data_IF_913338180252
#
_entry.id   IF_913338180252
#
_cell.length_a   1.000
_cell.length_b   1.000
_cell.length_c   1.000
_cell.angle_alpha   90.00
_cell.angle_beta   90.00
_cell.angle_gamma   90.00
#
_symmetry.space_group_name_H-M   'P 1'
#
loop_
_entity.id
_entity.type
_entity.pdbx_description
1 polymer ?
#
# COMPACT_ATOMS: atom_id res chain seq x y z
N UNK A 1 56.33 8.81 -6.13
CA UNK A 1 54.70 8.02 -5.82
C UNK A 1 54.30 8.39 -4.18
N UNK A 2 53.79 9.46 -4.09
CA UNK A 2 53.02 10.08 -3.00
C UNK A 2 52.00 9.30 -2.60
N UNK A 3 51.29 8.26 -1.92
CA UNK A 3 50.15 7.55 -1.93
C UNK A 3 49.15 8.47 -0.58
N UNK A 4 48.43 9.59 -1.35
CA UNK A 4 47.82 9.72 -0.53
C UNK A 4 46.59 9.28 0.06
N UNK A 5 46.74 8.41 1.34
CA UNK A 5 45.66 7.73 1.96
C UNK A 5 44.34 8.98 2.40
N UNK A 6 43.41 8.80 0.72
CA UNK A 6 42.39 9.99 1.70
C UNK A 6 42.00 9.52 3.16
N UNK A 7 41.64 9.98 3.99
CA UNK A 7 41.13 9.54 5.74
C UNK A 7 39.89 9.76 5.25
N UNK A 8 39.10 8.52 6.01
CA UNK A 8 38.20 8.13 5.44
C UNK A 8 37.12 8.94 6.27
N UNK A 9 36.15 9.93 6.20
CA UNK A 9 35.08 10.67 6.30
C UNK A 9 34.04 10.43 7.12
N UNK A 10 33.98 10.17 8.81
CA UNK A 10 33.02 9.76 9.30
C UNK A 10 32.04 10.48 9.81
N UNK A 11 30.56 10.00 9.53
CA UNK A 11 29.31 10.71 10.41
C UNK A 11 29.55 11.29 11.54
N UNK A 12 28.91 12.26 12.20
CA UNK A 12 28.90 12.71 13.81
C UNK A 12 27.70 11.57 14.27
N UNK A 13 27.67 11.29 15.84
CA UNK A 13 26.62 10.95 16.13
C UNK A 13 25.57 11.85 16.34
N UNK A 14 24.28 11.49 16.10
CA UNK A 14 22.89 11.65 16.58
C UNK A 14 22.14 10.63 17.25
N UNK A 15 21.03 11.79 17.81
CA UNK A 15 19.67 11.25 18.20
C UNK A 15 18.71 12.09 17.13
N UNK A 16 17.69 11.33 16.98
CA UNK A 16 16.45 11.43 16.04
C UNK A 16 14.85 10.70 17.07
N UNK A 17 14.05 11.81 16.46
CA UNK A 17 12.59 11.27 16.87
C UNK A 17 11.68 10.69 15.24
N UNK A 18 11.16 10.22 14.93
CA UNK A 18 10.62 10.35 14.02
C UNK A 18 8.84 10.29 14.01
N UNK A 19 8.54 10.15 12.97
CA UNK A 19 7.05 10.31 12.52
C UNK A 19 5.94 9.64 13.08
N UNK A 20 6.68 8.36 13.83
CA UNK A 20 5.65 7.47 14.60
C UNK A 20 5.99 7.95 15.75
N UNK A 21 6.99 8.33 16.47
CA UNK A 21 7.25 8.93 17.71
C UNK A 21 8.38 8.18 18.68
N UNK A 22 8.82 7.53 17.92
CA UNK A 22 10.00 6.51 18.07
C UNK A 22 11.22 7.17 17.82
N UNK A 23 12.30 7.06 18.95
CA UNK A 23 13.64 7.52 19.55
C UNK A 23 14.82 6.84 19.11
N UNK A 24 15.60 7.15 18.18
CA UNK A 24 16.57 6.14 17.82
C UNK A 24 18.25 6.84 18.09
N UNK A 25 19.14 6.91 18.12
CA UNK A 25 20.45 6.87 18.18
C UNK A 25 21.27 6.20 16.75
N UNK A 26 21.61 7.24 15.90
CA UNK A 26 22.06 6.38 14.50
C UNK A 26 23.10 5.05 14.79
N UNK A 27 24.11 5.56 16.00
CA UNK A 27 25.22 4.47 16.12
C UNK A 27 24.55 3.13 16.89
N UNK A 28 23.81 3.52 17.65
CA UNK A 28 23.41 2.37 18.71
C UNK A 28 22.90 1.37 17.93
N UNK A 29 21.44 1.95 17.42
CA UNK A 29 19.86 1.24 16.87
C UNK A 29 20.56 1.31 15.48
N UNK A 30 21.53 1.45 14.50
CA UNK A 30 21.89 1.02 13.29
C UNK A 30 22.90 0.83 13.16
N UNK A 31 24.13 1.58 12.83
CA UNK A 31 25.72 0.73 12.75
C UNK A 31 26.15 0.17 13.16
N UNK A 32 25.53 0.02 14.50
CA UNK A 32 26.57 -0.70 15.62
C UNK A 32 25.66 -2.61 15.48
N UNK A 33 24.29 -2.75 14.91
CA UNK A 33 23.78 -3.65 14.64
C UNK A 33 23.82 -3.91 13.25
N UNK A 34 25.13 -3.82 12.34
CA UNK A 34 25.53 -3.88 10.97
C UNK A 34 25.07 -3.15 9.68
N UNK A 35 23.99 -2.19 10.14
CA UNK A 35 23.06 -1.49 9.36
C UNK A 35 24.17 -0.80 8.34
N UNK A 36 23.70 -0.44 7.19
CA UNK A 36 23.97 0.87 6.37
C UNK A 36 22.70 1.71 6.17
N UNK A 37 23.23 3.09 6.75
CA UNK A 37 21.71 3.95 6.66
C UNK A 37 21.87 4.99 5.66
N UNK A 38 21.12 4.99 4.79
CA UNK A 38 20.69 6.04 3.62
C UNK A 38 20.06 7.02 3.70
N UNK A 39 20.35 8.07 4.12
CA UNK A 39 19.83 10.04 4.19
C UNK A 39 19.45 10.18 2.59
N UNK A 40 18.11 10.49 2.17
CA UNK A 40 17.63 11.58 1.58
C UNK A 40 17.26 12.72 2.33
N UNK A 41 17.45 14.23 2.22
CA UNK A 41 17.32 15.31 2.64
C UNK A 41 16.33 16.47 2.04
N UNK A 42 15.37 16.25 2.14
CA UNK A 42 14.46 16.94 1.36
C UNK A 42 13.34 18.38 2.29
N UNK A 43 12.04 18.67 1.60
CA UNK A 43 11.13 18.92 1.97
C UNK A 43 9.95 19.09 1.86
N UNK A 44 8.93 19.16 2.68
CA UNK A 44 7.37 18.45 2.21
C UNK A 44 6.84 19.17 0.70
N UNK A 45 7.42 20.56 0.28
CA UNK A 45 6.84 21.05 -1.02
C UNK A 45 7.53 21.37 -1.40
N UNK A 46 8.99 20.20 -1.80
CA UNK A 46 9.97 20.37 -2.81
C UNK A 46 9.53 19.79 -4.30
N UNK A 47 9.68 20.18 -5.02
CA UNK A 47 9.27 19.80 -6.46
C UNK A 47 10.18 18.28 -6.83
N UNK A 48 11.22 18.88 -6.94
CA UNK A 48 11.97 17.38 -7.43
C UNK A 48 12.41 16.16 -6.29
N UNK A 49 12.08 16.86 -5.29
CA UNK A 49 12.21 15.85 -3.87
C UNK A 49 10.45 14.78 -4.06
N UNK A 50 9.60 15.14 -4.64
CA UNK A 50 8.17 14.84 -4.84
C UNK A 50 8.19 14.17 -6.22
N UNK A 51 8.72 14.39 -6.85
CA UNK A 51 8.87 14.05 -8.53
C UNK A 51 9.70 12.38 -8.03
N UNK A 52 10.66 12.14 -7.25
CA UNK A 52 11.26 11.02 -7.17
C UNK A 52 10.41 10.11 -5.56
N UNK A 53 9.44 10.20 -5.17
CA UNK A 53 8.89 9.69 -4.08
C UNK A 53 8.64 8.35 -4.47
N UNK A 54 8.28 7.98 -5.72
CA UNK A 54 7.90 6.32 -6.05
C UNK A 54 9.36 5.76 -6.02
N UNK A 55 10.15 6.42 -6.82
CA UNK A 55 11.65 5.40 -7.28
C UNK A 55 12.39 5.56 -5.84
N UNK A 56 11.79 6.34 -4.79
CA UNK A 56 12.52 6.52 -3.66
C UNK A 56 11.96 5.14 -2.79
N UNK A 57 10.54 4.95 -2.34
CA UNK A 57 10.05 4.25 -2.02
C UNK A 57 10.37 2.92 -2.52
N UNK A 58 10.86 2.26 -4.45
CA UNK A 58 10.98 1.38 -4.80
C UNK A 58 12.14 1.35 -3.99
N UNK A 59 13.42 2.05 -4.06
CA UNK A 59 14.48 1.93 -3.54
C UNK A 59 14.56 1.15 -2.22
N UNK A 60 14.24 1.61 -1.29
CA UNK A 60 13.78 1.56 -0.10
C UNK A 60 13.49 -0.05 0.31
N UNK A 61 12.02 -0.24 -0.98
CA UNK A 61 11.65 -2.06 -0.51
C UNK A 61 12.86 -2.72 -1.41
N UNK A 62 13.51 -2.55 -2.71
CA UNK A 62 14.74 -3.69 -3.21
C UNK A 62 15.55 -3.18 -2.54
N UNK A 63 16.08 -2.79 -1.53
CA UNK A 63 16.82 -2.54 -0.28
C UNK A 63 16.24 -3.36 1.38
N UNK A 64 14.83 -4.17 1.20
CA UNK A 64 14.75 -4.71 2.36
C UNK A 64 13.92 -3.95 3.51
N UNK A 65 13.87 -2.78 3.00
CA UNK A 65 12.67 -1.61 3.76
C UNK A 65 12.97 -2.14 5.57
N UNK A 66 14.77 -1.66 5.73
CA UNK A 66 14.94 -1.77 7.05
C UNK A 66 14.82 -2.90 7.80
N UNK A 67 14.56 -4.31 7.21
CA UNK A 67 14.18 -5.76 7.89
C UNK A 67 15.88 -6.09 7.73
N UNK A 68 16.25 -5.92 6.53
CA UNK A 68 17.98 -6.23 6.37
C UNK A 68 18.95 -5.85 6.78
N UNK A 69 20.13 -5.32 6.06
CA UNK A 69 21.22 -4.60 6.13
C UNK A 69 21.16 -3.22 6.14
N UNK A 70 20.25 -2.48 5.42
CA UNK A 70 19.75 -1.20 5.46
C UNK A 70 18.91 -0.22 5.59
N UNK A 71 18.62 0.38 6.30
CA UNK A 71 17.54 1.43 6.96
C UNK A 71 18.01 2.64 6.05
N UNK A 72 16.58 3.35 5.56
CA UNK A 72 16.53 4.76 4.97
C UNK A 72 15.50 5.75 6.10
N UNK A 73 16.42 7.06 5.84
CA UNK A 73 15.72 8.28 6.64
C UNK A 73 15.59 9.42 5.08
N UNK A 74 14.48 9.98 5.69
CA UNK A 74 13.82 10.77 4.77
C UNK A 74 13.99 12.47 6.01
N UNK A 75 15.03 13.06 6.03
CA UNK A 75 15.02 14.55 6.94
C UNK A 75 15.01 15.54 6.34
N UNK A 76 14.13 16.35 7.34
CA UNK A 76 13.08 17.80 6.35
C UNK A 76 14.44 18.87 6.67
N UNK A 77 14.62 19.72 5.62
CA UNK A 77 15.93 20.87 5.95
C UNK A 77 14.77 21.58 5.97
N UNK A 78 13.46 21.92 6.27
CA UNK A 78 13.19 23.41 6.73
C UNK A 78 12.06 22.92 8.19
N UNK A 79 12.82 24.76 8.85
CA UNK A 79 12.33 24.79 10.28
C UNK A 79 10.67 24.55 10.28
N UNK A 80 10.48 24.75 9.01
CA UNK A 80 8.49 24.99 9.51
C UNK A 80 7.91 23.37 9.05
N UNK A 81 9.04 22.32 8.99
CA UNK A 81 8.26 21.06 8.29
C UNK A 81 8.21 20.23 10.27
N UNK A 82 7.18 20.11 10.49
CA UNK A 82 7.19 19.21 12.02
C UNK A 82 7.23 18.11 11.21
N UNK A 83 7.70 16.54 12.30
CA UNK A 83 7.19 15.33 12.08
C UNK A 83 5.67 15.25 11.76
N UNK A 84 4.60 15.92 12.24
CA UNK A 84 3.33 16.14 11.60
C UNK A 84 3.10 16.24 10.20
N UNK A 85 3.83 17.29 9.81
CA UNK A 85 3.80 17.56 8.27
C UNK A 85 4.86 16.55 7.47
N UNK A 86 5.68 16.23 7.86
CA UNK A 86 6.57 14.98 7.48
C UNK A 86 5.89 13.60 7.10
N UNK A 87 4.90 13.33 8.22
CA UNK A 87 4.27 12.16 8.26
C UNK A 87 2.96 12.48 7.37
N UNK A 88 1.84 13.42 7.18
CA UNK A 88 1.13 13.61 6.56
C UNK A 88 2.34 13.72 4.98
N UNK A 89 2.92 14.24 4.19
CA UNK A 89 3.91 14.01 3.41
C UNK A 89 3.99 12.72 2.90
N UNK A 90 4.58 11.53 3.75
CA UNK A 90 4.71 10.25 3.85
C UNK A 90 3.52 9.66 3.16
N UNK A 91 2.37 9.76 4.09
CA UNK A 91 1.03 9.11 3.81
C UNK A 91 0.34 9.74 2.64
N UNK A 92 0.80 10.85 2.17
CA UNK A 92 0.04 11.34 0.64
C UNK A 92 0.86 10.47 -0.74
N UNK A 93 2.14 10.19 -0.33
CA UNK A 93 2.92 9.15 -1.25
C UNK A 93 3.40 7.91 -1.23
N UNK A 94 2.55 7.67 0.10
CA UNK A 94 2.67 5.91 0.02
C UNK A 94 4.63 5.17 0.96
N UNK A 95 5.03 6.67 1.36
CA UNK A 95 6.30 6.31 2.24
C UNK A 95 6.05 5.63 2.95
N UNK A 96 7.48 4.71 3.59
CA UNK A 96 7.33 3.80 4.82
C UNK A 96 7.95 3.99 5.52
N UNK A 97 9.50 4.59 4.98
CA UNK A 97 10.51 4.68 6.01
C UNK A 97 10.50 5.73 7.04
N UNK A 98 11.67 5.99 7.86
CA UNK A 98 11.89 6.54 8.97
C UNK A 98 11.54 8.33 8.19
N UNK A 99 10.34 9.10 8.57
CA UNK A 99 10.64 10.40 8.34
C UNK A 99 11.05 11.36 9.77
N UNK A 100 11.49 12.38 9.26
CA UNK A 100 12.51 13.58 10.88
C UNK A 100 12.04 14.55 9.92
N UNK A 101 11.33 15.79 11.17
CA UNK A 101 11.03 16.81 10.62
C UNK A 101 12.09 17.82 11.64
N UNK A 102 11.38 19.12 11.99
CA UNK A 102 12.20 19.57 12.55
C UNK A 102 12.11 19.53 13.82
N UNK A 103 10.90 19.06 15.02
CA UNK A 103 10.62 18.86 16.04
C UNK A 103 11.14 17.29 16.37
N UNK A 104 11.39 16.88 15.59
CA UNK A 104 12.53 15.26 15.33
C UNK A 104 13.89 15.17 15.40
N UNK A 105 14.63 16.63 15.84
CA UNK A 105 15.67 16.82 15.91
C UNK A 105 16.24 16.41 14.22
N UNK A 106 15.71 16.83 13.31
CA UNK A 106 16.55 17.12 12.00
C UNK A 106 17.28 18.16 12.20
N UNK A 107 17.49 18.89 12.62
CA UNK A 107 18.30 20.30 12.82
C UNK A 107 19.80 19.49 13.07
N UNK A 108 19.92 18.88 14.29
CA UNK A 108 20.96 17.47 14.21
C UNK A 108 21.97 17.35 13.30
N UNK A 109 20.99 16.74 12.47
CA UNK A 109 21.51 15.73 11.56
C UNK A 109 22.06 16.62 10.33
N UNK A 110 21.15 17.84 9.73
CA UNK A 110 21.31 18.24 8.52
C UNK A 110 22.34 19.28 8.35
N UNK A 111 22.59 20.21 9.73
CA UNK A 111 24.04 21.52 10.35
C UNK A 111 24.83 21.54 9.65
N UNK A 112 26.23 20.30 9.89
CA UNK A 112 26.98 19.62 9.46
C UNK A 112 27.32 19.61 8.26
N UNK A 113 26.03 19.26 7.21
CA UNK A 113 26.26 19.09 5.68
C UNK A 113 26.17 20.31 5.56
N UNK A 114 24.85 21.15 5.66
CA UNK A 114 24.91 22.69 5.58
C UNK A 114 26.37 23.30 5.35
N UNK A 115 26.76 23.46 6.84
CA UNK A 115 28.00 24.26 6.44
C UNK A 115 29.30 23.58 6.33
N UNK A 116 29.34 22.64 5.06
CA UNK A 116 30.21 21.92 4.11
C UNK A 116 31.03 21.18 4.95
N UNK A 117 31.05 20.48 6.20
CA UNK A 117 31.88 19.81 7.15
C UNK A 117 32.00 18.26 5.78
N UNK A 118 31.13 18.13 5.57
CA UNK A 118 30.83 16.93 4.88
C UNK A 118 31.09 16.59 3.17
N UNK A 119 31.16 18.35 2.70
CA UNK A 119 31.44 18.64 1.59
C UNK A 119 30.53 19.69 1.32
N UNK A 120 30.38 20.03 -0.12
CA UNK A 120 29.69 21.46 -0.68
C UNK A 120 28.01 21.17 -0.74
N UNK A 121 27.13 21.93 -0.30
CA UNK A 121 25.91 21.65 -0.24
C UNK A 121 25.13 22.18 -1.49
N UNK A 122 24.85 21.38 -2.55
CA UNK A 122 23.83 21.90 -4.03
C UNK A 122 22.58 22.27 -3.80
N UNK A 123 21.48 21.71 -2.52
CA UNK A 123 20.07 22.05 -2.44
C UNK A 123 19.82 20.44 -2.06
N UNK A 124 18.38 20.09 -2.29
CA UNK A 124 17.75 19.12 -1.99
C UNK A 124 16.67 18.90 -3.33
N UNK A 125 16.76 17.11 -3.67
CA UNK A 125 16.72 16.45 -3.25
C UNK A 125 18.75 16.08 -2.72
N UNK A 126 19.24 15.99 -1.39
CA UNK A 126 20.45 15.19 -1.30
C UNK A 126 20.86 14.03 -1.04
N UNK A 127 21.58 13.29 -0.89
CA UNK A 127 22.04 11.72 -0.22
C UNK A 127 23.39 11.76 0.23
N UNK A 128 23.17 11.12 1.31
CA UNK A 128 23.74 10.45 2.07
C UNK A 128 24.29 9.21 2.46
N UNK A 129 25.06 8.02 2.41
CA UNK A 129 25.44 6.66 2.58
C UNK A 129 25.90 6.53 3.97
N UNK A 130 25.68 6.10 4.83
CA UNK A 130 26.58 5.59 5.87
C UNK A 130 26.78 4.11 6.30
N UNK A 131 28.06 3.58 5.94
CA UNK A 131 28.42 2.47 6.46
C UNK A 131 28.31 2.00 7.75
N UNK A 132 28.22 0.57 8.03
CA UNK A 132 28.45 0.10 9.54
C UNK A 132 29.42 0.92 10.19
N UNK A 133 30.27 1.25 10.06
CA UNK A 133 31.98 1.50 10.43
C UNK A 133 32.03 3.09 10.64
N UNK A 134 30.64 3.82 10.71
CA UNK A 134 30.55 5.34 10.57
C UNK A 134 30.65 6.05 9.29
N UNK A 135 31.76 5.40 7.69
CA UNK A 135 32.05 5.85 6.74
C UNK A 135 31.12 6.85 6.05
N UNK A 136 31.23 7.56 5.77
CA UNK A 136 30.10 8.76 4.89
C UNK A 136 30.80 8.85 3.61
N UNK A 137 29.77 8.59 2.89
CA UNK A 137 29.44 9.03 1.26
C UNK A 137 28.18 10.26 1.32
N UNK A 138 29.20 11.42 0.64
CA UNK A 138 28.37 12.69 0.47
C UNK A 138 29.26 13.37 -0.53
N UNK A 139 28.54 14.00 -1.80
CA UNK A 139 26.71 14.10 -2.04
C UNK A 139 26.70 12.98 -3.04
N UNK A 140 25.80 12.03 -2.68
CA UNK A 140 25.64 11.01 -3.70
C UNK A 140 24.80 11.09 -4.65
N UNK A 141 24.69 10.88 -5.74
CA UNK A 141 23.52 11.10 -7.07
C UNK A 141 22.21 9.86 -6.68
N UNK A 142 21.72 10.28 -7.08
CA UNK A 142 19.81 8.97 -6.93
C UNK A 142 20.94 7.93 -7.70
N UNK A 143 20.98 8.16 -8.88
CA UNK A 143 21.52 7.05 -9.71
C UNK A 143 22.65 6.02 -9.22
N UNK A 144 23.34 6.57 -8.06
CA UNK A 144 24.22 5.79 -8.02
C UNK A 144 23.97 5.41 -6.57
N UNK A 145 23.20 5.34 -5.85
CA UNK A 145 22.76 5.03 -4.73
C UNK A 145 22.97 3.74 -4.24
N UNK A 146 22.48 2.67 -5.58
CA UNK A 146 22.61 1.25 -4.99
C UNK A 146 24.32 0.62 -5.30
N UNK A 147 24.84 1.56 -5.97
CA UNK A 147 26.55 0.96 -5.89
C UNK A 147 27.19 1.65 -4.25
N UNK A 148 26.74 2.99 -4.36
CA UNK A 148 26.95 3.49 -2.92
C UNK A 148 26.84 2.51 -1.70
N UNK A 149 25.14 1.77 -1.84
CA UNK A 149 25.05 1.16 -0.48
C UNK A 149 25.87 -0.19 -0.18
N UNK A 150 25.70 -0.66 -1.82
CA UNK A 150 26.64 -1.76 -2.19
C UNK A 150 27.96 -1.73 -1.30
N UNK A 151 28.96 -0.44 -1.83
CA UNK A 151 29.65 -0.11 -1.43
C UNK A 151 30.40 -0.38 0.33
N UNK A 152 29.37 -0.15 1.18
CA UNK A 152 29.56 -0.36 2.35
C UNK A 152 29.39 -1.47 2.99
N UNK A 153 29.39 -2.52 2.09
CA UNK A 153 29.34 -4.22 2.30
C UNK A 153 27.88 -4.79 2.64
N UNK A 154 27.06 -3.65 2.67
CA UNK A 154 25.49 -4.25 2.17
C UNK A 154 25.07 -5.18 1.25
N UNK A 155 24.29 -6.09 1.15
CA UNK A 155 23.84 -7.03 0.68
C UNK A 155 22.44 -7.14 0.14
N UNK A 156 22.28 -6.20 -1.11
CA UNK A 156 20.87 -5.84 -1.72
C UNK A 156 19.98 -7.51 -1.92
N UNK A 157 18.86 -7.79 -0.77
CA UNK A 157 18.37 -9.07 -1.18
C UNK A 157 18.29 -9.39 -2.45
N UNK A 158 18.40 -10.47 -3.07
CA UNK A 158 18.66 -11.36 -4.24
C UNK A 158 16.83 -12.17 -4.20
N UNK A 159 16.29 -11.16 -4.61
CA UNK A 159 15.16 -11.63 -5.91
C UNK A 159 14.05 -12.38 -4.92
N UNK A 160 12.43 -11.30 -5.09
CA UNK A 160 11.54 -11.58 -4.31
C UNK A 160 11.52 -10.85 -2.68
N UNK A 161 11.49 -9.80 -3.09
CA UNK A 161 10.79 -9.08 -1.55
C UNK A 161 10.45 -10.27 -0.51
N UNK A 162 10.71 -9.99 0.69
CA UNK A 162 10.19 -11.01 1.82
C UNK A 162 8.63 -10.53 1.70
N UNK A 163 8.10 -12.19 1.38
CA UNK A 163 6.72 -12.08 1.09
C UNK A 163 5.82 -11.63 2.59
N UNK A 164 5.08 -10.69 1.62
CA UNK A 164 4.02 -10.00 2.68
C UNK A 164 3.31 -10.71 2.69
N UNK A 165 2.38 -11.28 4.32
CA UNK A 165 1.04 -11.98 4.34
C UNK A 165 -0.21 -10.61 4.71
N UNK A 166 -1.13 -11.14 3.79
CA UNK A 166 -2.54 -10.36 3.55
C UNK A 166 -3.61 -11.48 3.50
N UNK A 167 -4.19 -10.78 4.91
CA UNK A 167 -5.31 -11.41 5.25
C UNK A 167 -6.71 -10.74 5.35
N UNK A 168 -7.78 -11.22 4.27
CA UNK A 168 -9.04 -10.62 4.02
C UNK A 168 -10.24 -10.96 4.48
N UNK A 169 -10.93 -10.11 5.07
CA UNK A 169 -12.16 -10.40 5.80
C UNK A 169 -13.19 -9.90 4.37
N UNK A 170 -14.15 -10.51 4.53
CA UNK A 170 -15.38 -10.58 3.52
C UNK A 170 -16.35 -10.24 4.59
N UNK A 171 -16.88 -9.31 4.34
CA UNK A 171 -18.18 -9.08 4.88
C UNK A 171 -19.09 -9.18 3.63
N UNK A 172 -19.88 -9.56 3.82
CA UNK A 172 -21.31 -10.36 2.92
C UNK A 172 -22.78 -10.11 3.42
N UNK A 173 -22.48 -9.16 4.78
CA UNK A 173 -24.54 -8.12 5.32
C UNK A 173 -24.65 -9.57 6.03
N UNK A 174 -24.18 -10.68 6.24
CA UNK A 174 -24.77 -11.80 6.74
C UNK A 174 -25.26 -12.58 6.07
N UNK A 175 -25.10 -13.01 4.72
CA UNK A 175 -25.29 -13.84 4.21
C UNK A 175 -24.65 -15.04 3.92
N UNK A 176 -24.63 -16.30 3.81
CA UNK A 176 -23.74 -17.08 3.63
C UNK A 176 -23.54 -17.74 2.02
N UNK A 177 -22.65 -16.93 1.74
CA UNK A 177 -21.75 -17.05 0.07
C UNK A 177 -21.24 -18.26 0.10
N UNK A 178 -21.84 -19.33 -0.88
CA UNK A 178 -20.98 -20.36 -1.25
C UNK A 178 -19.42 -20.16 -2.16
N UNK A 179 -18.35 -20.85 -2.01
CA UNK A 179 -17.15 -20.96 -2.25
C UNK A 179 -17.53 -20.51 -3.86
N UNK A 180 -18.45 -21.48 -4.38
CA UNK A 180 -18.63 -21.87 -5.57
C UNK A 180 -19.41 -20.36 -6.34
N UNK A 181 -19.85 -19.40 -5.76
CA UNK A 181 -20.70 -18.67 -6.50
C UNK A 181 -19.42 -17.46 -6.61
N UNK A 182 -17.97 -17.43 -6.18
CA UNK A 182 -17.24 -16.19 -6.59
C UNK A 182 -16.05 -16.88 -6.29
N UNK A 183 -14.95 -15.97 -7.22
CA UNK A 183 -13.39 -16.09 -7.25
C UNK A 183 -12.76 -15.26 -6.81
N UNK A 184 -11.78 -14.72 -5.75
CA UNK A 184 -10.99 -13.81 -5.42
C UNK A 184 -10.01 -14.30 -6.32
N UNK A 185 -8.72 -13.08 -6.82
CA UNK A 185 -7.92 -14.04 -7.80
C UNK A 185 -6.98 -12.73 -7.20
N UNK A 186 -5.82 -12.63 -7.42
CA UNK A 186 -4.63 -11.48 -7.84
C UNK A 186 -4.63 -11.70 -9.00
N UNK A 187 -4.53 -10.23 -9.55
CA UNK A 187 -4.33 -9.78 -11.40
C UNK A 187 -2.99 -8.54 -11.16
N UNK A 188 -3.42 -7.99 -12.17
CA UNK A 188 -2.11 -6.86 -12.45
C UNK A 188 -2.51 -5.77 -13.35
N UNK A 189 -2.94 -4.58 -12.79
CA UNK A 189 -3.23 -3.72 -14.00
C UNK A 189 -3.10 -3.82 -14.92
N UNK A 190 -1.21 -3.88 -15.49
CA UNK A 190 -0.29 -3.28 -16.65
C UNK A 190 -1.02 -4.89 -17.52
N UNK A 191 -1.21 -5.98 -16.68
CA UNK A 191 -1.73 -6.89 -17.68
C UNK A 191 -2.31 -7.88 -17.04
N UNK A 192 -3.64 -7.51 -17.43
CA UNK A 192 -5.06 -7.70 -17.17
C UNK A 192 -5.08 -9.77 -17.84
N UNK A 193 -4.33 -10.27 -18.24
CA UNK A 193 -4.13 -12.18 -18.27
C UNK A 193 -3.90 -12.26 -17.42
N UNK A 194 -2.86 -11.32 -16.26
CA UNK A 194 -2.04 -12.23 -15.10
C UNK A 194 -3.03 -12.59 -14.03
N UNK A 195 -3.61 -13.98 -13.95
CA UNK A 195 -4.61 -14.02 -13.07
C UNK A 195 -4.41 -15.55 -12.07
N UNK A 196 -4.00 -14.84 -10.80
CA UNK A 196 -3.65 -16.23 -9.83
C UNK A 196 -5.11 -16.47 -8.62
N UNK A 197 -5.95 -17.02 -8.90
CA UNK A 197 -6.47 -17.63 -8.08
C UNK A 197 -6.19 -17.34 -6.57
N UNK A 198 -6.77 -17.16 -5.27
CA UNK A 198 -6.53 -16.89 -4.23
C UNK A 198 -7.74 -18.12 -3.15
N UNK A 199 -7.23 -18.49 -2.78
CA UNK A 199 -8.03 -19.77 -1.91
C UNK A 199 -8.21 -19.38 -0.23
N UNK A 200 -8.99 -19.47 0.26
CA UNK A 200 -8.97 -19.88 1.71
C UNK A 200 -8.16 -20.56 2.94
N UNK A 201 -7.57 -20.77 3.60
CA UNK A 201 -6.51 -21.63 4.48
C UNK A 201 -7.43 -22.66 5.12
N UNK A 202 -6.83 -23.41 5.73
CA UNK A 202 -6.89 -24.90 6.52
C UNK A 202 -8.56 -23.98 7.84
N UNK A 203 -8.58 -22.66 8.10
CA UNK A 203 -8.81 -22.45 9.21
C UNK A 203 -10.14 -21.54 8.25
N UNK A 204 -10.12 -21.77 7.02
CA UNK A 204 -11.61 -20.93 6.23
C UNK A 204 -11.28 -18.90 6.11
N UNK A 205 -10.03 -18.70 6.41
CA UNK A 205 -9.51 -17.36 5.87
C UNK A 205 -8.81 -17.32 4.45
N UNK A 206 -8.92 -16.37 4.25
CA UNK A 206 -8.32 -16.08 3.04
C UNK A 206 -7.21 -14.96 3.60
N UNK A 207 -5.59 -16.14 3.63
CA UNK A 207 -4.68 -15.23 3.98
C UNK A 207 -3.53 -16.31 3.09
N UNK A 208 -3.12 -15.08 2.26
CA UNK A 208 -1.81 -15.74 1.20
C UNK A 208 0.10 -14.76 1.42
N UNK A 209 0.56 -15.32 1.02
CA UNK A 209 1.83 -14.38 1.17
C UNK A 209 1.97 -13.81 -0.36
N UNK A 210 2.45 -12.83 -0.09
CA UNK A 210 3.12 -12.19 -1.74
C UNK A 210 3.97 -11.36 -1.48
N UNK A 211 5.03 -11.26 -2.42
CA UNK A 211 5.40 -12.14 -4.02
C UNK A 211 5.75 -13.28 -2.83
N UNK A 212 5.31 -14.60 -3.80
CA UNK A 212 6.18 -15.88 -3.94
C UNK A 212 5.77 -16.53 -5.20
N UNK A 213 6.73 -17.93 -5.09
CA UNK A 213 6.83 -19.18 -6.47
C UNK A 213 5.03 -18.85 -7.03
N UNK A 214 4.46 -19.26 -6.01
CA UNK A 214 2.65 -19.32 -6.47
C UNK A 214 1.92 -18.29 -6.51
N UNK A 215 2.74 -16.92 -6.34
CA UNK A 215 1.79 -15.76 -6.60
C UNK A 215 3.00 -14.85 -7.45
N UNK A 216 3.12 -14.80 -8.31
CA UNK A 216 4.82 -14.35 -8.50
C UNK A 216 4.60 -12.75 -8.62
N UNK A 217 5.76 -12.51 -8.31
CA UNK A 217 5.68 -10.70 -8.48
C UNK A 217 4.62 -10.04 -9.61
N UNK A 218 4.45 -9.03 -9.62
CA UNK A 218 3.48 -8.71 -10.68
C UNK A 218 3.60 -7.21 -10.56
N UNK A 219 3.80 -6.01 -11.74
CA UNK A 219 3.16 -4.73 -11.73
C UNK A 219 1.73 -4.13 -11.50
N UNK A 220 2.07 -3.40 -10.36
CA UNK A 220 0.72 -2.73 -10.18
C UNK A 220 -0.43 -4.08 -9.69
N UNK A 221 -0.01 -4.77 -8.66
CA UNK A 221 -0.57 -6.09 -8.02
C UNK A 221 -1.93 -5.17 -7.80
N UNK A 222 -2.87 -6.16 -8.03
CA UNK A 222 -4.56 -5.76 -7.75
C UNK A 222 -5.40 -7.14 -6.98
N UNK A 223 -6.33 -6.96 -5.69
CA UNK A 223 -7.16 -8.53 -6.01
C UNK A 223 -8.48 -7.72 -6.40
N UNK A 224 -9.27 -8.94 -7.54
CA UNK A 224 -10.34 -8.36 -8.23
C UNK A 224 -10.95 -9.84 -7.65
N UNK A 225 -12.12 -9.32 -7.83
CA UNK A 225 -13.60 -10.31 -7.30
C UNK A 225 -13.95 -10.35 -8.67
N UNK A 226 -14.82 -12.01 -8.57
CA UNK A 226 -15.70 -12.20 -9.67
C UNK A 226 -16.71 -13.49 -9.67
N UNK A 227 -18.35 -12.96 -9.84
CA UNK A 227 -19.30 -13.38 -9.33
C UNK A 227 -19.22 -14.66 -10.31
N UNK A 228 -19.45 -15.80 -10.19
CA UNK A 228 -19.77 -17.15 -10.40
C UNK A 228 -21.39 -17.59 -10.72
N UNK A 229 -22.45 -16.85 -9.83
CA UNK A 229 -23.44 -17.16 -9.64
C UNK A 229 -24.35 -16.69 -9.95
N UNK A 230 -26.09 -17.49 -10.59
CA UNK A 230 -26.65 -17.12 -11.33
C UNK A 230 -27.20 -16.26 -10.11
N UNK A 231 -28.24 -15.11 -10.45
CA UNK A 231 -28.72 -13.91 -10.31
C UNK A 231 -30.23 -14.86 -9.17
N UNK A 232 -30.42 -15.45 -9.65
CA UNK A 232 -31.48 -16.68 -9.23
C UNK A 232 -30.86 -16.95 -7.86
N UNK A 233 -31.38 -16.98 -6.92
CA UNK A 233 -30.94 -17.14 -5.63
C UNK A 233 -32.23 -17.17 -4.40
N UNK A 234 -32.04 -18.19 -3.41
CA UNK A 234 -33.51 -17.89 -2.43
C UNK A 234 -32.91 -16.79 -1.23
N UNK A 235 -31.71 -16.34 -1.13
CA UNK A 235 -31.21 -15.02 -0.86
C UNK A 235 -32.14 -13.71 -0.99
N UNK A 236 -32.77 -13.87 -1.94
CA UNK A 236 -33.46 -12.58 -2.69
C UNK A 236 -35.00 -13.26 -2.73
N UNK A 237 -35.52 -12.38 -1.78
CA UNK A 237 -37.33 -12.85 -1.40
C UNK A 237 -38.03 -11.64 -1.92
N UNK A 238 -39.79 -11.55 -1.64
CA UNK A 238 -40.51 -10.81 -2.25
C UNK A 238 -40.26 -9.80 -1.47
N UNK A 239 -39.82 -10.14 0.27
CA UNK A 239 -39.90 -8.79 1.29
C UNK A 239 -38.87 -7.73 0.59
N UNK A 240 -37.62 -7.89 -0.06
CA UNK A 240 -36.20 -7.47 -0.95
C UNK A 240 -37.60 -6.51 -1.81
N UNK A 241 -37.75 -7.21 -2.42
CA UNK A 241 -38.75 -6.44 -3.81
C UNK A 241 -39.76 -4.95 -3.17
N UNK A 242 -40.10 -6.04 -1.96
CA UNK A 242 -41.06 -4.85 -1.39
C UNK A 242 -40.88 -3.71 -0.85
N UNK A 243 -39.74 -3.48 -0.18
CA UNK A 243 -38.89 -2.57 0.59
C UNK A 243 -37.94 -1.54 -0.65
N UNK A 244 -37.30 -2.07 -2.28
CA UNK A 244 -37.37 -1.50 -3.20
C UNK A 244 -38.34 -0.44 -3.50
N UNK A 245 -39.72 -1.42 -3.86
CA UNK A 245 -40.97 -0.30 -4.27
C UNK A 245 -41.28 0.52 -3.28
N UNK A 246 -41.54 0.22 -1.82
CA UNK A 246 -41.57 1.57 -0.69
C UNK A 246 -40.76 2.47 -0.80
N UNK A 247 -39.41 1.99 -1.43
CA UNK A 247 -38.22 3.29 -1.44
C UNK A 247 -38.56 3.90 -3.03
N UNK A 248 -39.28 3.01 -3.86
CA UNK A 248 -39.34 4.32 -5.30
C UNK A 248 -40.42 5.21 -4.50
N UNK A 249 -41.50 4.52 -4.06
CA UNK A 249 -42.67 5.40 -3.36
C UNK A 249 -42.40 6.38 -2.59
N UNK A 250 -41.12 6.54 -1.79
CA UNK A 250 -40.44 7.16 -0.82
C UNK A 250 -41.42 7.33 0.85
N UNK A 251 -41.87 5.56 0.58
CA UNK A 251 -42.61 5.29 2.07
C UNK A 251 -41.11 5.17 2.90
N UNK A 252 -40.21 4.01 2.53
CA UNK A 252 -39.40 3.69 2.95
C UNK A 252 -37.82 4.17 2.32
N UNK A 253 -36.72 4.41 3.52
CA UNK A 253 -35.45 4.89 2.97
C UNK A 253 -34.81 3.54 3.18
N UNK A 254 -33.82 3.60 1.77
CA UNK A 254 -32.86 2.44 1.75
C UNK A 254 -31.46 2.98 2.75
N UNK A 255 -31.29 3.26 3.87
CA UNK A 255 -30.69 4.36 4.45
C UNK A 255 -29.03 3.95 4.22
N UNK A 256 -28.70 2.29 3.93
CA UNK A 256 -27.65 2.40 3.69
C UNK A 256 -26.64 2.08 2.09
N UNK A 257 -25.77 2.74 2.26
CA UNK A 257 -25.03 2.94 0.09
C UNK A 257 -25.16 1.67 -0.45
N UNK A 258 -24.80 0.25 0.27
CA UNK A 258 -24.99 -1.48 0.08
C UNK A 258 -26.68 -1.52 -0.50
N UNK A 259 -27.21 -1.04 0.03
CA UNK A 259 -28.76 -1.65 -0.04
C UNK A 259 -29.08 -0.64 -1.32
N UNK A 260 -28.83 0.19 -1.53
CA UNK A 260 -29.20 0.93 -3.04
C UNK A 260 -28.95 0.61 -4.05
N UNK A 261 -26.92 0.30 -3.90
CA UNK A 261 -26.25 -0.71 -4.81
C UNK A 261 -27.00 -1.93 -4.98
N UNK A 262 -27.39 -2.72 -4.10
CA UNK A 262 -28.15 -4.14 -4.43
C UNK A 262 -29.30 -3.95 -4.97
N UNK A 263 -30.62 -2.68 -4.86
CA UNK A 263 -31.48 -2.16 -5.15
C UNK A 263 -31.70 -1.77 -6.78
N UNK A 264 -30.74 -1.64 -7.17
CA UNK A 264 -30.04 -1.21 -8.81
C UNK A 264 -29.70 -2.50 -9.50
N UNK A 265 -30.74 -3.24 -10.10
CA UNK A 265 -30.49 -4.34 -10.30
C UNK A 265 -29.57 -4.31 -12.03
N UNK A 266 -29.92 -2.98 -12.93
CA UNK A 266 -29.36 -3.37 -13.91
C UNK A 266 -28.28 -2.45 -13.70
N UNK A 267 -27.74 -2.05 -12.88
CA UNK A 267 -26.48 -0.88 -13.04
C UNK A 267 -26.76 1.08 -13.95
N UNK A 268 -27.62 1.31 -13.73
CA UNK A 268 -27.50 2.18 -14.15
C UNK A 268 -27.64 3.22 -13.07
N UNK A 269 -27.48 3.29 -12.07
CA UNK A 269 -27.22 4.11 -10.79
C UNK A 269 -28.55 4.70 -10.24
N UNK A 270 -30.18 4.38 -10.77
CA UNK A 270 -31.33 4.68 -10.62
C UNK A 270 -31.85 3.69 -10.27
N UNK A 271 -32.59 3.74 -8.52
CA UNK A 271 -33.46 2.64 -8.21
C UNK A 271 -34.82 2.88 -8.91
N UNK A 272 -35.51 2.36 -9.70
CA UNK A 272 -36.72 2.39 -10.62
C UNK A 272 -37.62 1.10 -10.70
N UNK A 273 -38.77 1.67 -11.67
CA UNK A 273 -39.55 0.47 -11.81
C UNK A 273 -38.84 -0.85 -12.53
N UNK A 274 -38.22 -0.12 -13.29
CA UNK A 274 -37.23 -1.70 -14.28
C UNK A 274 -36.27 -2.41 -13.08
N UNK A 275 -35.99 -1.60 -12.01
CA UNK A 275 -35.15 -2.84 -10.98
C UNK A 275 -36.22 -3.92 -10.82
N UNK A 276 -37.16 -3.61 -10.19
CA UNK A 276 -38.54 -4.25 -9.64
C UNK A 276 -39.05 -5.02 -10.70
N UNK A 277 -39.07 -4.90 -11.90
CA UNK A 277 -39.19 -6.15 -13.01
C UNK A 277 -38.36 -7.02 -13.36
N UNK A 278 -36.93 -6.41 -13.35
CA UNK A 278 -35.79 -7.19 -13.60
C UNK A 278 -35.61 -8.06 -12.24
N UNK A 279 -35.62 -8.15 -11.19
CA UNK A 279 -35.64 -8.62 -10.18
C UNK A 279 -37.14 -9.67 -9.84
N UNK A 280 -38.13 -9.52 -9.84
CA UNK A 280 -39.33 -10.07 -10.23
C UNK A 280 -38.82 -11.18 -10.84
N UNK A 281 -38.50 -10.98 -12.81
CA UNK A 281 -38.15 -11.54 -13.32
C UNK A 281 -37.26 -13.13 -13.18
N UNK A 282 -36.04 -12.32 -12.23
CA UNK A 282 -35.16 -13.55 -11.73
C UNK A 282 -36.11 -14.15 -10.78
N UNK A 283 -36.24 -13.69 -9.90
CA UNK A 283 -37.17 -14.49 -8.79
C UNK A 283 -38.49 -15.56 -9.18
N UNK A 284 -38.68 -15.51 -10.83
CA UNK A 284 -39.55 -16.15 -11.67
C UNK A 284 -38.41 -17.54 -12.27
N UNK A 285 -37.65 -17.25 -12.20
CA UNK A 285 -36.59 -17.84 -13.11
C UNK A 285 -36.76 -17.63 -14.39
N UNK A 286 -37.58 -16.30 -15.20
CA UNK A 286 -37.52 -16.18 -16.30
C UNK A 286 -35.81 -16.03 -16.60
N UNK A 287 -35.30 -15.39 -15.90
CA UNK A 287 -33.69 -14.37 -16.02
C UNK A 287 -32.83 -15.16 -14.99
N UNK A 288 -31.68 -15.86 -15.64
CA UNK A 288 -30.90 -16.55 -15.11
C UNK A 288 -29.51 -15.64 -14.29
N UNK A 289 -29.86 -14.62 -15.50
CA UNK A 289 -28.81 -13.11 -15.12
C UNK A 289 -29.46 -11.67 -14.77
N UNK A 290 -28.28 -10.97 -14.15
CA UNK A 290 -28.92 -9.42 -14.61
C UNK A 290 -28.27 -9.16 -15.66
N UNK A 291 -29.19 -8.59 -16.72
CA UNK A 291 -28.42 -7.27 -17.72
C UNK A 291 -27.44 -6.54 -17.06
N UNK A 292 -26.28 -6.29 -17.65
CA UNK A 292 -25.16 -5.84 -17.46
C UNK A 292 -24.57 -5.35 -16.13
N UNK A 293 -25.20 -6.80 -15.63
CA UNK A 293 -24.70 -6.64 -13.69
C UNK A 293 -24.03 -7.87 -13.18
N UNK A 294 -23.57 -8.77 -12.69
CA UNK A 294 -22.88 -9.87 -11.93
C UNK A 294 -23.89 -9.94 -10.83
N UNK A 295 -24.05 -10.88 -10.92
CA UNK A 295 -25.18 -11.70 -9.17
C UNK A 295 -24.76 -11.18 -8.15
N UNK A 296 -23.28 -11.31 -7.70
CA UNK A 296 -22.92 -10.55 -6.49
C UNK A 296 -21.90 -9.78 -7.13
N UNK A 297 -21.68 -8.23 -6.72
CA UNK A 297 -20.11 -7.57 -6.49
C UNK A 297 -19.53 -7.24 -5.66
N UNK A 298 -18.69 -7.09 -5.48
CA UNK A 298 -17.62 -5.91 -4.34
C UNK A 298 -17.65 -4.90 -4.78
N UNK A 299 -17.09 -3.89 -2.79
CA UNK A 299 -16.53 -2.70 -2.70
C UNK A 299 -15.39 -3.12 -2.23
N UNK A 300 -14.96 -2.36 -2.30
CA UNK A 300 -14.01 -2.00 -3.60
C UNK A 300 -14.26 -2.92 -4.58
N UNK A 301 -14.01 -2.82 -6.13
CA UNK A 301 -14.34 -3.23 -7.19
C UNK A 301 -12.73 -4.23 -7.33
N UNK A 302 -11.62 -3.43 -6.76
CA UNK A 302 -10.37 -3.63 -6.97
C UNK A 302 -9.98 -3.45 -5.74
N UNK A 303 -8.50 -4.04 -5.01
CA UNK A 303 -7.74 -3.98 -3.95
C UNK A 303 -6.57 -3.77 -4.63
N UNK A 304 -5.77 -2.48 -4.14
CA UNK A 304 -4.22 -2.49 -4.38
C UNK A 304 -3.71 -3.34 -3.02
N UNK A 305 -2.76 -3.88 -3.74
CA UNK A 305 -1.93 -4.29 -2.51
C UNK A 305 -0.82 -3.49 -2.19
N UNK A 306 -0.95 -2.93 -0.90
CA UNK A 306 0.43 -2.40 -0.36
C UNK A 306 1.72 -3.00 -0.74
N UNK A 307 2.73 -1.99 -0.99
CA UNK A 307 4.20 -2.57 -1.54
C UNK A 307 5.01 -2.67 -0.77
N UNK A 308 4.76 -2.82 0.75
CA UNK A 308 6.05 -2.61 1.57
C UNK A 308 5.78 -3.99 1.97
N UNK A 309 7.60 -4.76 1.94
CA UNK A 309 7.71 -6.12 2.54
C UNK A 309 7.98 -6.39 3.62
N UNK A 310 7.45 -8.15 3.75
CA UNK A 310 7.64 -8.66 5.33
C UNK A 310 6.26 -7.80 6.09
N UNK A 311 5.10 -7.21 6.27
CA UNK A 311 4.67 -6.99 6.30
C UNK A 311 3.20 -7.51 6.88
N UNK A 312 2.31 -7.32 7.98
CA UNK A 312 1.03 -7.96 7.42
C UNK A 312 0.23 -7.33 7.48
N UNK A 313 -0.85 -7.28 6.48
CA UNK A 313 -2.21 -6.08 5.88
C UNK A 313 -3.02 -6.89 6.01
N UNK A 314 -4.31 -6.24 6.44
CA UNK A 314 -5.80 -6.47 6.90
C UNK A 314 -6.16 -5.61 5.82
N UNK A 315 -6.94 -6.58 4.76
CA UNK A 315 -7.71 -6.36 3.71
C UNK A 315 -9.04 -6.11 3.99
N UNK A 316 -10.30 -5.71 3.30
CA UNK A 316 -11.36 -5.73 3.65
C UNK A 316 -12.29 -5.41 2.36
N UNK A 317 -13.01 -6.90 2.00
CA UNK A 317 -13.73 -6.36 0.89
C UNK A 317 -15.09 -6.85 1.42
N UNK A 318 -16.68 -5.74 0.73
CA UNK A 318 -17.98 -5.81 0.68
C UNK A 318 -18.60 -6.60 -0.41
N UNK A 319 -18.78 -7.62 0.12
CA UNK A 319 -19.60 -8.48 -1.18
C UNK A 319 -20.81 -8.39 -1.40
N UNK A 320 -21.48 -7.71 -2.07
CA UNK A 320 -23.34 -7.51 -2.34
C UNK A 320 -23.64 -8.10 -2.87
N UNK A 321 -25.06 -9.03 -2.21
CA UNK A 321 -26.13 -9.60 -3.55
C UNK A 321 -26.36 -8.76 -3.88
N UNK A 322 -26.90 -8.41 -5.37
CA UNK A 322 -27.75 -7.61 -6.02
C UNK A 322 -29.54 -8.95 -5.80
N UNK A 323 -29.91 -7.41 -5.72
CA UNK A 323 -31.81 -7.72 -5.40
C UNK A 323 -31.73 -7.75 -3.92
N UNK A 324 -30.59 -7.88 -2.95
CA UNK A 324 -30.81 -8.10 -1.82
C UNK A 324 -31.07 -7.02 -0.43
N UNK A 325 -31.64 -6.20 -0.18
CA UNK A 325 -31.72 -5.12 0.51
C UNK A 325 -32.09 -5.28 1.87
N UNK A 326 -32.15 -6.69 2.64
CA UNK A 326 -32.74 -6.73 3.73
C UNK A 326 -31.44 -6.71 5.12
#
# INVERSE_FOLDING_TARGET
FCNTVSAVQNIHNFNFTDTEGHTYNLYNDFLQQGKTVVIKFFFTTCPPCIAITPAWQDLYEEWGSGQNDVEFLEVSILVSDTNAKVKAFKNSYGLTMHGIGWDGNAQAIIEPFQDGNYGPWWGTPAFAVIAPSGALSYSVQFTNLDAAIAATGAQKPSGVPDPSIYKMDLNTYGLQVPDSHYELYLSSEANPNARYPLFRDSTGFYRFSYPTQQYPELEAPVIKFKSLAPAYTQDVSGVDLLKIIRHILGIETLDQQWKTIAADTNGDGKINVNDVTLLRKVQLGILTEFPNRPSYISIPEMIELPSTPGQEFQLNINIIKIGNVN
#
